data_IF_025804655006
#
_entry.id   IF_025804655006
#
_cell.length_a   1.000
_cell.length_b   1.000
_cell.length_c   1.000
_cell.angle_alpha   90.00
_cell.angle_beta   90.00
_cell.angle_gamma   90.00
#
_symmetry.space_group_name_H-M   'P 1'
#
loop_
_entity.id
_entity.type
_entity.pdbx_description
1 polymer ?
#
# COMPACT_ATOMS: atom_id res chain seq x y z
N UNK A 1 -27.60 -9.34 12.63
CA UNK A 1 -27.48 -8.73 11.11
C UNK A 1 -26.23 -8.08 11.03
N UNK A 2 -25.35 -8.82 10.36
CA UNK A 2 -23.81 -8.66 9.92
C UNK A 2 -23.36 -7.80 9.49
N UNK A 3 -23.08 -6.69 9.52
CA UNK A 3 -22.72 -5.46 8.86
C UNK A 3 -21.53 -5.47 8.22
N UNK A 4 -21.51 -6.22 6.69
CA UNK A 4 -20.10 -6.49 6.07
C UNK A 4 -19.96 -4.86 5.58
N UNK A 5 -18.85 -4.13 6.18
CA UNK A 5 -18.04 -3.19 5.99
C UNK A 5 -17.04 -3.09 4.55
N UNK A 6 -17.37 -2.19 3.84
CA UNK A 6 -16.57 -1.98 2.55
C UNK A 6 -14.83 -1.64 2.62
N UNK A 7 -14.51 -2.59 2.26
CA UNK A 7 -13.02 -3.31 1.93
C UNK A 7 -11.75 -2.60 1.01
N UNK A 8 -11.83 -0.89 1.18
CA UNK A 8 -11.22 -0.19 0.48
C UNK A 8 -9.80 0.48 1.05
N UNK A 9 -9.17 0.24 2.17
CA UNK A 9 -7.98 0.64 2.37
C UNK A 9 -7.55 -0.94 3.13
N UNK A 10 -7.16 -1.50 3.24
CA UNK A 10 -6.79 -2.50 3.60
C UNK A 10 -5.01 -2.40 4.23
N UNK A 11 -4.77 -1.45 5.72
CA UNK A 11 -3.58 -0.98 6.06
C UNK A 11 -3.01 -2.36 6.79
N UNK A 12 -1.45 -3.16 5.76
CA UNK A 12 -0.99 -4.08 6.03
C UNK A 12 -0.01 -3.55 7.41
N UNK A 13 -0.61 -3.17 8.58
CA UNK A 13 0.33 -3.39 9.67
C UNK A 13 -0.26 -4.65 10.71
N UNK A 14 -1.39 -5.03 10.56
CA UNK A 14 -2.30 -5.48 11.74
C UNK A 14 -2.44 -7.07 11.05
N UNK A 15 -1.40 -7.62 9.96
CA UNK A 15 -1.30 -9.15 9.94
C UNK A 15 -0.22 -9.64 10.41
N UNK A 16 0.33 -8.93 11.16
CA UNK A 16 2.04 -9.54 11.73
C UNK A 16 1.25 -10.06 12.92
N UNK A 17 0.28 -9.23 14.18
CA UNK A 17 0.18 -9.43 14.65
C UNK A 17 -1.35 -10.43 15.04
N UNK A 18 -1.75 -10.85 14.06
CA UNK A 18 -2.70 -12.02 14.23
C UNK A 18 -1.98 -13.66 14.54
N UNK A 19 -2.35 -14.22 15.80
CA UNK A 19 -1.45 -15.12 16.44
C UNK A 19 -1.55 -16.45 15.62
N UNK A 20 -2.49 -16.81 14.68
CA UNK A 20 -2.67 -18.13 13.55
C UNK A 20 -2.05 -18.38 12.37
N UNK A 21 -0.74 -17.60 12.32
CA UNK A 21 0.28 -18.31 11.30
C UNK A 21 1.36 -17.70 11.48
N UNK A 22 1.70 -18.97 11.70
CA UNK A 22 3.47 -18.79 11.45
C UNK A 22 4.01 -17.92 10.50
N UNK A 23 4.15 -16.75 10.80
CA UNK A 23 5.26 -15.81 9.77
C UNK A 23 6.41 -16.14 9.85
N UNK A 24 7.31 -16.99 10.67
CA UNK A 24 8.02 -17.21 10.60
C UNK A 24 8.74 -18.04 9.66
N UNK A 25 7.69 -18.66 9.07
CA UNK A 25 7.85 -19.05 7.58
C UNK A 25 7.65 -18.36 6.54
N UNK A 26 8.78 -18.09 5.69
CA UNK A 26 9.39 -17.42 4.19
C UNK A 26 8.18 -17.58 2.95
N UNK A 27 7.90 -18.72 3.00
CA UNK A 27 7.09 -19.23 2.18
C UNK A 27 5.39 -19.43 2.29
N UNK A 28 4.95 -19.57 3.80
CA UNK A 28 4.01 -18.79 4.00
C UNK A 28 3.57 -17.46 3.32
N UNK A 29 4.73 -16.34 4.11
CA UNK A 29 4.46 -14.95 4.17
C UNK A 29 3.94 -14.37 2.37
N UNK A 30 5.02 -15.52 1.80
CA UNK A 30 5.44 -14.79 0.13
C UNK A 30 3.80 -15.37 -0.36
N UNK A 31 3.34 -16.15 -0.10
CA UNK A 31 1.84 -16.76 -0.86
C UNK A 31 0.97 -15.83 -0.72
N UNK A 32 0.64 -15.62 0.72
CA UNK A 32 -0.46 -14.57 1.64
C UNK A 32 -0.19 -13.13 0.68
N UNK A 33 1.40 -12.76 0.70
CA UNK A 33 0.96 -11.59 0.13
C UNK A 33 1.48 -11.56 -0.86
N UNK A 34 1.19 -12.79 -2.54
CA UNK A 34 1.05 -12.29 -3.24
C UNK A 34 -0.50 -12.49 -3.83
N UNK A 35 -1.44 -13.61 -3.03
CA UNK A 35 -2.89 -13.90 -3.02
C UNK A 35 -3.89 -12.45 -2.55
N UNK A 36 -3.17 -11.66 -1.52
CA UNK A 36 -3.48 -10.63 -0.94
C UNK A 36 -3.38 -9.11 -1.88
N UNK A 37 -2.18 -9.37 -2.66
CA UNK A 37 -1.51 -8.34 -3.77
C UNK A 37 -3.09 -8.25 -5.01
N UNK A 38 -3.25 -9.75 -5.61
CA UNK A 38 -4.51 -9.50 -6.60
C UNK A 38 -5.68 -8.86 -6.06
N UNK A 39 -5.96 -9.00 -5.49
CA UNK A 39 -7.35 -8.86 -4.80
C UNK A 39 -7.62 -7.56 -3.65
N UNK A 40 -6.58 -6.74 -2.95
CA UNK A 40 -6.22 -5.36 -2.63
C UNK A 40 -5.33 -4.78 -3.14
N UNK A 41 -5.68 -3.68 -3.10
CA UNK A 41 -4.84 -2.36 -3.11
C UNK A 41 -3.52 -2.33 -1.81
N UNK A 42 -2.85 -1.85 -2.06
CA UNK A 42 -1.49 -2.04 -1.26
C UNK A 42 -1.31 -0.48 -0.88
N UNK A 43 -0.89 -0.16 0.66
CA UNK A 43 0.22 1.20 0.57
C UNK A 43 1.32 0.42 1.46
N UNK A 44 2.64 0.81 0.41
CA UNK A 44 3.66 0.27 0.89
C UNK A 44 4.46 1.45 1.83
N UNK A 45 4.98 1.62 2.56
CA UNK A 45 5.40 2.74 3.96
C UNK A 45 6.37 2.33 5.00
N UNK A 46 7.62 2.80 4.64
CA UNK A 46 8.65 2.56 5.38
C UNK A 46 9.86 1.88 4.57
N UNK A 47 9.41 0.91 2.96
CA UNK A 47 10.24 0.60 2.74
C UNK A 47 10.75 0.82 1.28
N UNK A 48 11.87 0.95 0.86
CA UNK A 48 12.25 1.75 0.07
C UNK A 48 11.80 0.67 -1.59
N UNK A 49 12.28 1.52 -2.68
CA UNK A 49 11.84 0.73 -3.75
C UNK A 49 13.32 -0.38 -3.90
N UNK A 50 14.18 0.08 -3.72
CA UNK A 50 15.58 -0.74 -3.41
C UNK A 50 15.70 -2.22 -2.60
N UNK A 51 14.34 -1.93 -1.73
CA UNK A 51 14.44 -3.33 -0.65
C UNK A 51 14.38 -4.58 -2.23
N UNK A 52 14.42 -5.56 -2.29
CA UNK A 52 14.90 -6.43 -2.96
C UNK A 52 13.35 -7.49 -2.95
N UNK A 53 13.24 -8.09 -1.88
CA UNK A 53 12.06 -8.88 -1.09
C UNK A 53 10.48 -8.04 -2.10
N UNK A 54 10.07 -6.65 -1.62
CA UNK A 54 9.42 -5.96 -1.57
C UNK A 54 9.34 -5.74 -3.66
N UNK A 55 10.72 -5.58 -4.11
CA UNK A 55 10.58 -5.84 -5.31
C UNK A 55 10.35 -6.83 -6.14
N UNK A 56 11.40 -7.73 -5.28
CA UNK A 56 10.80 -9.16 -6.28
C UNK A 56 9.42 -9.41 -5.75
N UNK A 57 8.65 -9.31 -5.01
CA UNK A 57 6.83 -9.38 -4.93
C UNK A 57 6.31 -8.95 -6.10
N UNK A 58 6.91 -7.71 -6.45
CA UNK A 58 5.82 -6.85 -7.05
C UNK A 58 6.40 -6.79 -9.02
N UNK A 59 7.29 -7.39 -8.75
CA UNK A 59 7.65 -7.65 -10.07
C UNK A 59 7.04 -8.93 -10.32
N UNK A 60 6.55 -9.71 -9.61
CA UNK A 60 6.38 -11.52 -9.46
C UNK A 60 4.57 -11.01 -9.54
N UNK A 61 4.12 -9.97 -8.93
CA UNK A 61 2.58 -9.87 -8.84
C UNK A 61 2.24 -9.26 -10.70
N UNK A 62 3.10 -8.45 -10.75
CA UNK A 62 2.94 -7.57 -12.02
C UNK A 62 2.93 -8.71 -13.39
N UNK A 63 4.33 -9.19 -13.40
CA UNK A 63 4.42 -10.33 -14.74
C UNK A 63 3.23 -11.56 -14.54
N UNK A 64 2.70 -11.88 -13.62
CA UNK A 64 1.56 -12.97 -13.37
C UNK A 64 0.19 -11.98 -13.74
N UNK A 65 -0.27 -10.69 -13.68
CA UNK A 65 -1.13 -9.91 -13.84
C UNK A 65 -1.36 -8.86 -14.26
N UNK A 66 -1.40 -8.85 -15.63
CA UNK A 66 -0.89 -7.17 -16.12
C UNK A 66 -1.86 -6.25 -16.32
N UNK A 67 -3.15 -6.81 -15.34
CA UNK A 67 -4.80 -6.13 -15.35
C UNK A 67 -4.91 -5.36 -14.11
N UNK A 68 -4.09 -5.78 -12.92
CA UNK A 68 -4.09 -5.86 -11.57
C UNK A 68 -4.07 -4.34 -11.44
N UNK A 69 -4.98 -3.74 -10.08
CA UNK A 69 -4.84 -1.77 -10.23
C UNK A 69 -3.66 -1.71 -9.38
N UNK A 70 -2.89 -0.67 -9.75
CA UNK A 70 -1.66 -0.40 -8.91
C UNK A 70 -1.41 0.20 -7.74
N UNK A 71 -0.55 -0.62 -7.53
CA UNK A 71 -0.30 -0.65 -5.43
C UNK A 71 0.37 0.42 -5.58
N UNK A 72 0.25 1.25 -4.05
CA UNK A 72 1.06 2.72 -3.49
C UNK A 72 2.20 2.90 -3.16
N UNK A 73 3.26 3.63 -3.20
CA UNK A 73 4.49 3.42 -2.30
C UNK A 73 4.85 4.72 -1.86
N UNK A 74 5.25 4.77 -0.55
CA UNK A 74 5.25 5.80 -0.12
C UNK A 74 6.85 6.36 0.27
N UNK A 75 7.42 7.36 -0.45
CA UNK A 75 9.25 7.55 -0.48
C UNK A 75 9.15 9.19 0.58
N UNK A 76 10.00 9.34 0.78
CA UNK A 76 10.61 10.97 0.66
C UNK A 76 11.15 11.50 -0.68
N UNK A 77 11.18 12.82 -0.44
CA UNK A 77 11.24 13.43 -2.16
C UNK A 77 12.70 13.18 -2.73
N UNK A 78 13.51 12.42 -1.40
CA UNK A 78 14.97 11.96 -1.93
C UNK A 78 15.31 10.93 -1.98
N UNK A 79 14.33 9.96 -2.00
CA UNK A 79 14.32 8.44 -1.62
C UNK A 79 14.44 7.77 -2.92
N UNK A 80 13.71 8.14 -4.22
CA UNK A 80 14.13 8.27 -5.62
C UNK A 80 13.96 9.47 -6.18
N UNK A 81 15.28 9.28 -7.39
CA UNK A 81 15.40 10.00 -8.48
C UNK A 81 14.20 10.48 -9.54
N UNK A 82 14.19 11.47 -9.82
CA UNK A 82 12.83 12.09 -10.71
C UNK A 82 12.41 11.09 -11.91
N UNK A 83 13.62 11.10 -12.52
CA UNK A 83 13.82 10.40 -13.84
C UNK A 83 14.04 8.84 -13.76
N UNK A 84 13.73 8.39 -12.48
CA UNK A 84 13.67 6.55 -12.25
C UNK A 84 12.12 6.29 -11.65
N UNK A 85 11.31 7.40 -11.17
CA UNK A 85 10.07 7.19 -10.95
C UNK A 85 8.81 6.64 -11.91
N UNK A 86 8.82 7.42 -13.52
CA UNK A 86 8.19 6.92 -13.85
C UNK A 86 8.52 5.32 -14.42
N UNK A 87 9.92 4.89 -14.47
CA UNK A 87 10.19 3.54 -14.67
C UNK A 87 9.94 2.86 -13.58
N UNK A 88 9.88 3.03 -12.40
CA UNK A 88 9.60 2.03 -11.24
C UNK A 88 8.38 1.66 -11.31
N UNK A 89 7.35 3.40 -11.83
CA UNK A 89 5.50 2.88 -11.35
C UNK A 89 5.24 2.25 -13.08
N UNK A 90 6.13 2.00 -13.74
CA UNK A 90 5.71 1.26 -15.16
C UNK A 90 6.36 -0.39 -14.82
N UNK A 91 7.18 -0.19 -14.59
CA UNK A 91 7.11 -1.89 -14.63
C UNK A 91 6.88 -2.58 -13.38
N UNK A 92 6.56 -1.73 -12.12
CA UNK A 92 5.70 -2.73 -11.02
C UNK A 92 4.76 -2.17 -10.71
N UNK A 93 3.70 -1.71 -11.58
CA UNK A 93 2.92 -1.31 -11.44
C UNK A 93 2.03 -0.61 -10.03
N UNK A 94 2.89 0.50 -10.09
CA UNK A 94 3.01 1.14 -8.63
C UNK A 94 2.66 2.24 -8.92
N UNK A 95 1.93 3.35 -8.11
CA UNK A 95 2.46 4.98 -7.71
C UNK A 95 3.08 5.38 -6.53
N UNK A 96 3.56 6.13 -6.86
CA UNK A 96 4.90 7.12 -5.78
C UNK A 96 4.46 8.11 -5.52
N UNK A 97 3.98 7.87 -4.19
CA UNK A 97 3.52 9.44 -3.52
C UNK A 97 4.41 9.62 -2.55
N UNK A 98 4.98 10.95 -3.24
CA UNK A 98 6.14 11.31 -2.76
C UNK A 98 5.82 12.55 -1.21
N UNK A 99 6.73 12.67 -0.05
CA UNK A 99 6.17 13.94 0.78
C UNK A 99 7.74 14.63 0.67
N UNK A 100 7.51 15.35 1.45
CA UNK A 100 8.96 16.76 1.69
C UNK A 100 9.80 15.94 2.81
N UNK A 101 10.62 15.61 2.94
CA UNK A 101 11.55 15.07 3.98
C UNK A 101 12.54 16.37 4.57
N UNK A 102 11.87 17.47 5.21
CA UNK A 102 12.34 18.37 6.19
C UNK A 102 13.02 17.86 7.11
N UNK A 103 15.02 17.86 6.88
CA UNK A 103 15.37 17.86 8.23
C UNK A 103 15.42 16.22 8.64
N UNK A 104 15.48 15.34 7.70
CA UNK A 104 15.28 13.73 8.32
C UNK A 104 14.04 13.70 9.46
N UNK A 105 13.15 14.13 9.22
CA UNK A 105 11.26 14.62 10.20
C UNK A 105 11.01 13.87 9.39
N UNK A 106 10.35 12.80 9.11
CA UNK A 106 8.94 12.11 8.67
C UNK A 106 7.63 12.67 9.01
N UNK A 107 7.59 14.03 9.93
CA UNK A 107 5.92 14.58 10.64
C UNK A 107 4.93 14.61 9.54
N UNK A 108 5.80 15.41 7.80
CA UNK A 108 4.78 15.39 7.08
C UNK A 108 4.11 14.32 6.32
N UNK A 109 4.57 13.16 6.90
CA UNK A 109 3.94 11.84 6.22
C UNK A 109 2.71 11.37 7.29
N UNK A 110 3.55 11.46 8.72
CA UNK A 110 2.39 11.15 9.41
C UNK A 110 1.28 12.47 9.60
N UNK A 111 1.36 13.67 9.46
CA UNK A 111 0.29 14.71 9.21
C UNK A 111 -0.87 14.29 8.10
N UNK A 112 0.02 13.80 6.93
CA UNK A 112 -1.23 13.27 5.69
C UNK A 112 -1.85 11.83 6.22
N UNK A 113 -0.77 11.17 7.00
CA UNK A 113 -2.00 9.50 7.19
C UNK A 113 -2.91 10.55 8.03
N UNK A 114 -3.20 10.85 8.91
CA UNK A 114 -3.71 11.56 9.98
C UNK A 114 -5.12 12.67 9.02
N UNK A 115 -4.92 13.45 8.08
CA UNK A 115 -5.70 14.09 7.23
C UNK A 115 -6.72 12.94 6.32
N UNK A 116 -5.35 12.08 6.06
CA UNK A 116 -6.32 10.82 4.88
C UNK A 116 -7.22 9.83 5.57
N UNK A 117 -6.93 9.75 7.05
CA UNK A 117 -8.45 9.82 7.98
C UNK A 117 -9.34 10.26 8.02
N UNK A 118 -9.30 11.41 8.36
CA UNK A 118 -10.32 12.49 8.25
C UNK A 118 -10.95 12.26 6.65
N UNK A 119 -10.33 12.08 5.44
CA UNK A 119 -10.85 12.26 4.36
C UNK A 119 -11.77 11.55 4.12
N UNK A 120 -10.87 9.63 4.34
CA UNK A 120 -11.62 8.46 4.44
C UNK A 120 -13.25 8.51 5.03
N UNK A 121 -13.43 8.91 6.71
CA UNK A 121 -14.54 8.87 7.39
C UNK A 121 -15.89 10.09 6.84
N UNK A 122 -15.32 11.14 6.23
CA UNK A 122 -15.93 12.07 4.96
C UNK A 122 -16.68 11.93 4.06
N UNK A 123 -15.67 10.55 3.62
CA UNK A 123 -16.02 10.19 2.47
C UNK A 123 -16.75 8.93 2.69
N UNK A 124 -16.65 8.25 4.09
CA UNK A 124 -17.73 7.11 3.83
C UNK A 124 -19.07 7.47 4.50
N UNK A 125 -18.73 8.91 5.34
CA UNK A 125 -20.33 9.55 5.50
C UNK A 125 -21.05 9.54 4.39
N UNK A 126 -20.44 10.68 3.46
CA UNK A 126 -21.15 10.81 1.98
C UNK A 126 -22.14 9.31 1.55
N UNK A 127 -20.77 8.27 1.13
CA UNK A 127 -21.55 7.39 0.83
C UNK A 127 -22.73 6.69 1.49
N UNK A 128 -22.78 7.15 2.77
CA UNK A 128 -24.21 5.85 3.53
C UNK A 128 -25.45 7.31 3.50
N UNK A 129 -24.81 8.25 3.29
CA UNK A 129 -26.33 9.40 2.56
C UNK A 129 -26.41 9.43 1.43
N UNK A 130 -25.75 9.10 0.78
CA UNK A 130 -26.19 8.72 -1.04
C UNK A 130 -26.58 7.54 -1.45
N UNK A 131 -26.64 6.61 -0.42
CA UNK A 131 -27.08 4.91 -0.44
C UNK A 131 -26.76 4.02 -1.80
N UNK A 132 -25.45 4.95 -2.22
CA UNK A 132 -24.45 4.22 -3.48
C UNK A 132 -23.97 2.89 -2.86
N UNK A 133 -23.99 2.25 -2.73
CA UNK A 133 -23.36 0.73 -2.34
C UNK A 133 -22.98 0.62 -3.06
#
# INVERSE_FOLDING_TARGET
MQVATPEYVTVVMKLIGGGDVSWNDPDVTKVLLNALSLTHTFLFIGCGVNDPDIRLLLEDSFFKHDATKPHFMVTSDKGIHKEMKPIVENTLNLNILQYKNSKGSHDVLTNSLNQLVHLVDEHRQGIKETMNW
#
